data_IF_541763098293
#
_entry.id   IF_541763098293
#
_cell.length_a   1.000
_cell.length_b   1.000
_cell.length_c   1.000
_cell.angle_alpha   90.00
_cell.angle_beta   90.00
_cell.angle_gamma   90.00
#
_symmetry.space_group_name_H-M   'P 1'
#
loop_
_entity.id
_entity.type
_entity.pdbx_description
1 polymer ?
#
# COMPACT_ATOMS: atom_id res chain seq x y z
N UNK A 1 -26.14 -9.89 -12.19
CA UNK A 1 -26.48 -9.22 -13.16
C UNK A 1 -25.08 -8.87 -14.23
N UNK A 2 -24.61 -9.16 -15.07
CA UNK A 2 -23.82 -8.16 -16.08
C UNK A 2 -23.98 -7.49 -16.90
N UNK A 3 -22.82 -6.45 -16.34
CA UNK A 3 -22.94 -5.42 -16.87
C UNK A 3 -22.08 -5.71 -18.52
N UNK A 4 -22.72 -4.62 -19.37
CA UNK A 4 -21.73 -4.36 -20.82
C UNK A 4 -20.86 -3.55 -20.86
N UNK A 5 -19.87 -3.43 -19.45
CA UNK A 5 -18.65 -2.99 -19.47
C UNK A 5 -17.54 -4.07 -18.57
N UNK A 6 -16.44 -3.97 -19.70
CA UNK A 6 -15.49 -4.87 -19.36
C UNK A 6 -14.33 -4.12 -19.38
N UNK A 7 -13.23 -4.42 -17.76
CA UNK A 7 -12.14 -3.59 -17.53
C UNK A 7 -11.22 -4.79 -16.70
N UNK A 8 -9.98 -4.44 -17.24
CA UNK A 8 -8.68 -5.19 -16.92
C UNK A 8 -8.02 -4.25 -16.30
N UNK A 9 -7.89 -3.61 -14.85
CA UNK A 9 -7.40 -2.76 -14.30
C UNK A 9 -6.59 -3.03 -12.87
N UNK A 10 -5.36 -3.14 -13.08
CA UNK A 10 -4.30 -4.04 -12.11
C UNK A 10 -3.69 -2.93 -11.14
N UNK A 11 -3.69 -2.51 -10.15
CA UNK A 11 -3.09 -1.36 -9.56
C UNK A 11 -2.29 -2.12 -7.95
N UNK A 12 -1.18 -1.78 -8.34
CA UNK A 12 0.00 -1.87 -7.17
C UNK A 12 0.15 -0.69 -6.49
N UNK A 13 -0.45 -0.56 -5.38
CA UNK A 13 -0.76 0.68 -4.67
C UNK A 13 0.64 0.47 -2.92
N UNK A 14 1.16 1.32 -3.25
CA UNK A 14 2.18 1.38 -1.78
C UNK A 14 2.48 2.69 -0.70
N UNK A 15 2.07 2.74 0.51
CA UNK A 15 2.16 3.89 1.28
C UNK A 15 3.11 3.73 2.48
N UNK A 16 3.49 4.30 2.98
CA UNK A 16 4.11 4.45 4.28
C UNK A 16 3.90 4.78 5.51
N UNK A 17 4.48 4.59 6.66
CA UNK A 17 3.84 5.20 8.11
C UNK A 17 4.55 6.38 7.73
N UNK A 18 3.52 7.52 8.72
CA UNK A 18 4.55 8.81 8.89
C UNK A 18 6.02 9.19 9.31
N UNK A 19 6.97 9.67 8.95
CA UNK A 19 8.17 10.13 9.19
C UNK A 19 8.79 8.27 9.06
N UNK A 20 8.45 7.26 8.29
CA UNK A 20 8.47 5.56 8.24
C UNK A 20 8.92 5.87 9.65
N UNK A 21 8.09 6.03 10.41
CA UNK A 21 8.57 4.70 11.62
C UNK A 21 7.92 3.09 11.62
N UNK A 22 8.88 2.34 12.02
CA UNK A 22 9.08 1.21 12.12
C UNK A 22 7.80 0.50 13.16
N UNK A 23 6.70 0.85 13.27
CA UNK A 23 5.42 0.26 14.11
C UNK A 23 4.64 -0.64 13.57
N UNK A 24 4.85 -1.51 12.60
CA UNK A 24 3.97 -2.36 12.59
C UNK A 24 4.20 -3.30 12.67
N UNK A 25 3.64 -4.12 13.99
CA UNK A 25 4.31 -5.50 14.35
C UNK A 25 3.63 -6.08 14.49
N UNK A 26 4.12 -7.52 14.13
CA UNK A 26 3.88 -9.09 13.41
C UNK A 26 2.92 -9.56 14.43
N UNK A 27 2.95 -8.86 15.68
CA UNK A 27 1.41 -9.03 16.32
C UNK A 27 0.07 -8.98 15.84
N UNK A 28 0.32 -7.77 15.30
CA UNK A 28 -0.82 -6.63 14.88
C UNK A 28 -1.34 -6.68 13.33
N UNK A 29 0.14 -7.02 12.65
CA UNK A 29 -0.14 -7.01 10.88
C UNK A 29 -0.96 -7.69 10.08
N UNK A 30 -1.00 -8.86 10.66
CA UNK A 30 -2.34 -9.72 10.15
C UNK A 30 -3.80 -8.70 10.56
N UNK A 31 -4.18 -8.39 10.99
CA UNK A 31 -5.40 -7.91 11.63
C UNK A 31 -5.77 -6.48 10.93
N UNK A 32 -4.67 -5.87 10.59
CA UNK A 32 -4.37 -4.68 9.81
C UNK A 32 -4.50 -5.15 8.44
N UNK A 33 -4.01 -6.18 7.75
CA UNK A 33 -3.93 -6.61 6.58
C UNK A 33 -5.31 -7.05 6.34
N UNK A 34 -6.31 -7.59 7.25
CA UNK A 34 -7.38 -8.16 7.15
C UNK A 34 -8.75 -6.93 7.24
N UNK A 35 -8.22 -5.77 7.59
CA UNK A 35 -9.38 -4.93 7.63
C UNK A 35 -9.29 -3.61 6.77
N UNK A 36 -7.36 -4.00 6.08
CA UNK A 36 -7.91 -3.47 4.83
C UNK A 36 -8.67 -4.23 3.73
N UNK A 37 -8.56 -5.22 3.72
CA UNK A 37 -9.18 -5.85 3.05
C UNK A 37 -10.04 -6.08 2.92
N UNK A 38 -10.98 -6.19 3.83
CA UNK A 38 -12.53 -5.42 4.47
C UNK A 38 -13.12 -4.20 3.12
N UNK A 39 -12.11 -3.30 3.85
CA UNK A 39 -12.31 -1.97 3.06
C UNK A 39 -12.36 -2.20 1.49
N UNK A 40 -11.45 -3.01 0.89
CA UNK A 40 -11.08 -2.86 -0.30
C UNK A 40 -12.60 -4.01 -1.02
N UNK A 41 -12.45 -4.59 -0.11
CA UNK A 41 -13.90 -5.58 -1.24
C UNK A 41 -15.00 -5.18 -0.93
N UNK A 42 -15.26 -4.53 0.28
CA UNK A 42 -16.20 -3.42 0.39
C UNK A 42 -16.86 -2.17 -0.63
N UNK A 43 -15.44 -1.75 -1.37
CA UNK A 43 -15.67 -0.80 -2.06
C UNK A 43 -15.45 -1.62 -3.74
N UNK A 44 -16.02 -2.84 -3.33
CA UNK A 44 -15.77 -3.66 -4.91
C UNK A 44 -14.22 -4.22 -5.66
N UNK A 45 -13.66 -3.71 -4.70
CA UNK A 45 -11.97 -4.30 -5.73
C UNK A 45 -11.38 -5.35 -5.15
N UNK A 46 -11.35 -6.06 -6.00
CA UNK A 46 -10.86 -7.71 -6.18
C UNK A 46 -9.36 -7.08 -5.65
N UNK A 47 -8.99 -7.69 -4.41
CA UNK A 47 -7.42 -8.23 -3.47
C UNK A 47 -6.98 -9.05 -4.29
N UNK A 48 -6.09 -9.04 -4.73
CA UNK A 48 -5.14 -9.87 -4.82
C UNK A 48 -3.60 -10.32 -4.22
N UNK A 49 -3.45 -9.13 -3.96
CA UNK A 49 -2.07 -9.49 -2.11
C UNK A 49 -2.09 -8.33 -1.40
N UNK A 50 -1.54 -8.31 -0.16
CA UNK A 50 -1.21 -7.57 0.28
C UNK A 50 -0.18 -8.02 1.65
N UNK A 51 0.95 -7.22 1.46
CA UNK A 51 1.70 -7.40 2.54
C UNK A 51 2.41 -6.07 3.28
N UNK A 52 3.10 -5.87 4.56
CA UNK A 52 3.44 -4.86 4.99
C UNK A 52 5.12 -5.39 5.55
N UNK A 53 5.72 -4.14 6.04
CA UNK A 53 7.06 -4.13 6.74
C UNK A 53 7.02 -2.98 7.92
N UNK A 54 7.61 -3.10 8.88
CA UNK A 54 7.16 -2.22 9.69
C UNK A 54 7.15 -0.68 9.62
N UNK A 55 7.30 -0.16 8.48
CA UNK A 55 7.07 1.15 8.13
C UNK A 55 6.29 1.50 6.63
N UNK A 56 6.06 0.02 5.84
CA UNK A 56 5.16 0.93 4.95
C UNK A 56 4.31 -0.81 4.49
N UNK A 57 3.66 -0.63 3.35
CA UNK A 57 2.34 -1.55 3.26
C UNK A 57 2.32 -1.60 1.64
N UNK A 58 2.29 -2.43 0.98
CA UNK A 58 1.99 -2.72 -0.47
C UNK A 58 0.44 -3.91 -0.46
N UNK A 59 -0.55 -3.45 -1.64
CA UNK A 59 -1.39 -4.02 -2.01
C UNK A 59 -1.52 -4.01 -3.58
N UNK A 60 -2.49 -4.88 -4.03
CA UNK A 60 -2.08 -5.28 -5.43
C UNK A 60 -3.78 -5.74 -5.63
N UNK A 61 -4.32 -5.17 -6.30
CA UNK A 61 -5.81 -4.86 -6.68
C UNK A 61 -6.22 -4.89 -7.97
N UNK A 62 -7.10 -5.90 -8.51
CA UNK A 62 -8.65 -5.66 -9.75
C UNK A 62 -9.31 -4.07 -9.18
N UNK A 63 -8.93 -3.09 -9.75
CA UNK A 63 -9.43 -1.86 -9.56
C UNK A 63 -11.06 -1.90 -9.84
N UNK A 64 -12.04 -1.54 -9.12
CA UNK A 64 -13.28 -1.36 -9.34
C UNK A 64 -13.33 0.30 -9.92
N UNK A 65 -13.47 0.02 -11.71
CA UNK A 65 -13.79 1.28 -11.96
C UNK A 65 -14.87 2.63 -11.78
N UNK A 66 -15.55 1.99 -10.83
CA UNK A 66 -16.70 2.98 -10.50
C UNK A 66 -16.54 3.84 -9.28
N UNK A 67 -14.65 3.37 -8.53
CA UNK A 67 -14.37 4.31 -7.55
C UNK A 67 -12.90 4.96 -8.06
N UNK A 68 -12.38 6.04 -7.86
CA UNK A 68 -11.18 6.41 -8.39
C UNK A 68 -10.24 6.06 -7.19
N UNK A 69 -9.13 6.06 -8.00
CA UNK A 69 -7.72 5.54 -6.89
C UNK A 69 -7.17 6.49 -5.71
N UNK A 70 -7.81 7.57 -5.98
CA UNK A 70 -7.71 8.46 -5.03
C UNK A 70 -8.87 8.61 -3.93
N UNK A 71 -10.17 8.22 -4.19
CA UNK A 71 -11.08 7.58 -3.47
C UNK A 71 -10.57 6.23 -2.53
N UNK A 72 -10.30 5.59 -2.93
CA UNK A 72 -9.53 4.22 -2.85
C UNK A 72 -8.34 4.58 -1.82
N UNK A 73 -7.62 4.92 -2.52
CA UNK A 73 -6.81 5.42 -0.79
C UNK A 73 -6.57 5.83 0.08
N UNK A 74 -8.02 6.70 -0.25
CA UNK A 74 -8.22 7.87 1.18
C UNK A 74 -9.28 6.75 1.59
N UNK A 75 -9.75 6.29 1.33
CA UNK A 75 -10.93 5.35 2.32
C UNK A 75 -9.71 4.00 3.15
N UNK A 76 -8.65 3.90 2.08
CA UNK A 76 -7.54 2.36 2.76
C UNK A 76 -6.82 2.97 3.84
N UNK A 77 -6.35 4.43 3.84
CA UNK A 77 -5.50 4.78 4.83
C UNK A 77 -6.15 5.61 5.92
N UNK A 78 -6.98 6.20 5.68
CA UNK A 78 -7.70 6.73 6.94
C UNK A 78 -8.81 5.57 7.41
N UNK A 79 -9.23 5.01 6.79
CA UNK A 79 -10.02 4.05 7.83
C UNK A 79 -9.54 2.81 8.62
N UNK A 80 -8.05 2.80 7.85
CA UNK A 80 -7.16 1.61 8.58
C UNK A 80 -6.37 2.59 9.94
N UNK A 81 -6.07 3.81 10.08
CA UNK A 81 -5.52 4.41 10.68
C UNK A 81 -5.89 4.55 12.05
N UNK A 82 -7.15 4.94 11.70
CA UNK A 82 -8.38 4.97 13.03
C UNK A 82 -8.45 3.69 13.09
N UNK A 83 -8.60 2.57 12.89
CA UNK A 83 -8.55 1.37 13.25
C UNK A 83 -7.63 0.97 14.09
N UNK A 84 -6.20 1.46 13.67
CA UNK A 84 -5.25 1.18 14.40
C UNK A 84 -5.00 1.83 15.51
N UNK A 85 -5.65 3.17 15.57
CA UNK A 85 -5.61 4.11 16.76
C UNK A 85 -7.10 3.65 17.80
N UNK A 86 -8.16 2.99 16.99
CA UNK A 86 -8.91 2.89 18.05
C UNK A 86 -8.63 1.43 18.97
N UNK A 87 -8.13 0.33 18.26
CA UNK A 87 -7.40 -0.65 18.73
C UNK A 87 -6.70 -0.37 20.04
N UNK A 88 -5.69 0.60 19.96
CA UNK A 88 -4.49 1.35 20.89
C UNK A 88 -2.81 -0.12 20.39
N UNK A 89 -2.86 -0.19 18.69
CA UNK A 89 -1.61 -1.02 18.68
C UNK A 89 -0.76 -0.06 18.62
N UNK A 90 -0.32 1.17 19.07
CA UNK A 90 0.74 1.97 19.08
C UNK A 90 0.88 2.75 20.64
N UNK A 91 1.83 3.07 21.13
CA UNK A 91 1.86 3.47 21.96
C UNK A 91 1.70 4.99 21.66
N UNK A 92 1.83 5.85 20.44
CA UNK A 92 1.39 7.12 20.17
C UNK A 92 0.56 7.20 18.96
N UNK A 93 -0.12 8.28 18.61
CA UNK A 93 -1.33 8.28 17.63
C UNK A 93 -0.66 7.62 16.24
N UNK A 94 -1.02 7.24 15.83
CA UNK A 94 -0.69 6.33 14.41
C UNK A 94 -1.21 6.98 13.05
N UNK A 95 -0.23 7.49 11.96
CA UNK A 95 -0.40 8.16 10.79
C UNK A 95 0.05 7.44 9.52
N UNK A 96 -0.61 7.38 8.43
CA UNK A 96 0.04 7.03 7.07
C UNK A 96 0.64 8.53 6.50
N UNK A 97 1.59 8.34 6.21
CA UNK A 97 2.59 9.53 5.54
C UNK A 97 1.20 10.03 4.37
N UNK A 98 1.32 11.06 4.16
CA UNK A 98 1.00 11.93 3.34
C UNK A 98 0.88 11.35 1.72
N UNK A 99 0.15 11.19 0.99
CA UNK A 99 0.28 10.53 -0.57
C UNK A 99 0.61 8.71 -0.98
N UNK A 100 0.77 8.53 -1.55
CA UNK A 100 1.00 6.74 -2.11
C UNK A 100 1.82 7.05 -3.32
N UNK A 101 2.23 5.67 -3.89
CA UNK A 101 2.27 5.51 -4.89
C UNK A 101 1.35 4.00 -5.64
N UNK A 102 1.09 4.69 -6.75
CA UNK A 102 -0.37 3.72 -7.12
C UNK A 102 0.05 2.87 -8.83
N UNK A 103 0.40 2.49 -9.24
CA UNK A 103 1.34 1.41 -10.21
C UNK A 103 0.25 0.65 -11.12
N UNK A 104 -0.14 0.60 -12.29
CA UNK A 104 -0.59 -0.08 -13.36
C UNK A 104 0.18 -1.05 -13.64
N UNK A 105 -0.64 -2.30 -13.85
CA UNK A 105 0.21 -3.70 -14.22
C UNK A 105 -0.76 -4.44 -15.47
N UNK A 106 -0.10 -5.09 -16.43
CA UNK A 106 -0.99 -5.87 -17.25
C UNK A 106 -1.16 -6.78 -16.59
N UNK A 107 -1.78 -8.08 -17.44
CA UNK A 107 -2.43 -9.62 -16.95
C UNK A 107 -1.16 -10.53 -16.51
N UNK A 108 -0.38 -10.08 -17.57
CA UNK A 108 0.40 -10.81 -17.57
C UNK A 108 1.93 -10.90 -16.34
N UNK A 109 1.23 -9.64 -15.60
CA UNK A 109 2.50 -9.36 -14.59
C UNK A 109 1.74 -9.57 -13.61
N UNK A 110 0.57 -9.89 -13.29
CA UNK A 110 0.31 -10.69 -12.31
C UNK A 110 0.79 -11.26 -11.02
N UNK A 111 0.98 -12.45 -11.66
CA UNK A 111 1.93 -13.44 -10.87
C UNK A 111 3.07 -12.84 -10.38
N UNK A 112 3.98 -12.22 -10.97
CA UNK A 112 5.33 -10.86 -10.98
C UNK A 112 5.03 -10.52 -9.28
N UNK A 113 4.01 -9.38 -9.68
CA UNK A 113 3.57 -8.71 -9.07
C UNK A 113 3.42 -9.17 -7.33
N UNK A 114 2.37 -9.87 -7.34
CA UNK A 114 2.04 -10.83 -6.31
C UNK A 114 3.36 -11.58 -5.69
N UNK A 115 4.08 -12.21 -6.28
CA UNK A 115 5.43 -12.95 -5.16
C UNK A 115 6.13 -11.56 -5.12
N UNK A 116 6.47 -10.41 -5.65
CA UNK A 116 7.06 -9.59 -5.22
C UNK A 116 6.27 -8.83 -3.94
N UNK A 117 5.07 -8.72 -3.66
CA UNK A 117 5.20 -8.34 -2.89
C UNK A 117 4.65 -9.36 -1.30
N UNK A 118 4.15 -10.36 -1.92
CA UNK A 118 4.29 -11.92 -0.48
C UNK A 118 5.85 -11.12 -0.44
N UNK A 119 7.12 -11.52 -0.97
CA UNK A 119 8.35 -11.90 -0.35
C UNK A 119 8.93 -10.44 0.32
N UNK A 120 8.09 -9.38 0.60
CA UNK A 120 8.60 -7.83 1.04
C UNK A 120 9.75 -8.75 2.48
N UNK A 121 9.76 -9.64 3.26
CA UNK A 121 9.95 -9.85 4.41
C UNK A 121 11.92 -9.83 3.46
N UNK A 122 12.16 -10.78 3.04
CA UNK A 122 12.68 -11.01 1.99
C UNK A 122 13.63 -10.06 1.33
N UNK A 123 12.85 -9.51 0.63
CA UNK A 123 13.06 -8.40 0.00
C UNK A 123 14.31 -6.88 0.85
N UNK A 124 13.30 -6.87 2.34
CA UNK A 124 14.10 -6.02 2.92
C UNK A 124 15.05 -5.84 3.83
N UNK A 125 15.31 -7.56 4.02
CA UNK A 125 16.93 -7.90 4.36
C UNK A 125 18.15 -7.37 3.96
N UNK A 126 17.71 -6.88 2.47
CA UNK A 126 19.42 -5.94 1.45
C UNK A 126 18.61 -4.93 1.29
N UNK A 127 17.34 -4.18 0.96
CA UNK A 127 17.49 -2.83 1.11
C UNK A 127 16.38 -2.18 2.00
N UNK A 128 16.40 -1.01 1.78
CA UNK A 128 15.63 -0.11 2.80
C UNK A 128 14.25 0.44 2.30
N UNK A 129 13.18 0.74 2.63
CA UNK A 129 11.70 1.06 1.95
C UNK A 129 12.25 2.28 1.05
N UNK A 130 13.11 3.23 1.60
CA UNK A 130 13.52 4.54 0.65
C UNK A 130 13.85 3.80 -0.56
N UNK A 131 14.90 3.10 -0.78
CA UNK A 131 15.76 2.56 -1.54
C UNK A 131 15.18 1.62 -2.86
N UNK A 132 13.71 1.07 -2.34
CA UNK A 132 12.65 -0.24 -2.78
C UNK A 132 11.96 1.08 -3.62
N UNK A 133 11.47 2.21 -2.66
CA UNK A 133 10.60 2.77 -3.42
C UNK A 133 10.99 3.79 -4.50
N UNK A 134 12.56 4.38 -4.56
CA UNK A 134 13.12 4.82 -5.49
C UNK A 134 12.76 3.81 -6.60
N UNK A 135 13.45 2.38 -6.76
CA UNK A 135 13.64 1.79 -7.55
C UNK A 135 12.56 1.08 -7.82
N UNK A 136 10.91 1.27 -7.59
CA UNK A 136 9.63 1.04 -8.22
C UNK A 136 9.70 2.53 -9.06
N UNK A 137 9.57 3.26 -8.95
CA UNK A 137 9.13 4.66 -9.59
C UNK A 137 10.50 4.75 -10.53
N UNK A 138 11.34 5.10 -10.62
CA UNK A 138 12.36 4.35 -12.04
C UNK A 138 11.82 3.18 -13.12
N UNK A 139 11.60 1.91 -12.47
CA UNK A 139 10.54 0.93 -13.10
C UNK A 139 9.43 1.40 -13.98
N UNK A 140 8.91 1.77 -13.28
CA UNK A 140 7.78 2.65 -14.01
C UNK A 140 8.20 3.46 -14.78
N UNK A 141 9.02 4.34 -14.85
CA UNK A 141 9.55 5.67 -15.13
C UNK A 141 8.75 6.91 -15.02
N UNK A 142 8.70 7.16 -13.51
CA UNK A 142 7.51 8.00 -13.11
C UNK A 142 8.67 9.00 -12.40
N UNK A 143 8.03 10.55 -13.15
CA UNK A 143 8.92 11.59 -12.83
C UNK A 143 8.97 12.02 -11.24
N UNK A 144 10.36 12.00 -10.20
CA UNK A 144 9.41 12.22 -9.17
C UNK A 144 10.80 13.66 -8.31
N UNK A 145 10.05 14.12 -7.12
CA UNK A 145 11.43 15.04 -6.63
C UNK A 145 11.32 14.19 -5.42
N UNK A 146 12.72 14.05 -4.66
CA UNK A 146 12.81 13.18 -3.73
C UNK A 146 12.57 13.91 -2.49
N UNK A 147 12.93 15.37 -2.63
CA UNK A 147 12.45 16.24 -1.14
C UNK A 147 11.16 15.54 -1.13
N UNK A 148 9.78 15.78 -1.80
CA UNK A 148 8.68 15.64 -1.66
C UNK A 148 8.23 13.68 -1.22
N UNK A 149 9.19 12.51 -1.61
CA UNK A 149 9.07 11.44 -1.59
C UNK A 149 8.98 10.80 0.35
N UNK A 150 9.62 11.57 1.14
CA UNK A 150 9.05 11.03 2.43
C UNK A 150 10.01 12.03 3.27
N UNK A 151 9.15 11.86 4.29
CA UNK A 151 9.85 12.72 5.41
C UNK A 151 10.30 11.98 6.62
N UNK A 152 11.61 11.96 6.84
CA UNK A 152 12.17 11.19 8.08
C UNK A 152 12.62 11.87 9.40
N UNK A 153 12.25 10.71 10.69
CA UNK A 153 12.85 11.48 11.72
C UNK A 153 14.32 12.35 11.65
N UNK A 154 14.68 12.35 11.26
CA UNK A 154 15.94 12.81 11.22
C UNK A 154 16.32 14.05 10.35
N UNK A 155 15.49 14.45 9.68
CA UNK A 155 15.44 15.52 8.77
C UNK A 155 14.02 16.23 8.90
N UNK A 156 13.25 15.98 9.20
CA UNK A 156 11.75 16.27 9.54
C UNK A 156 11.00 15.76 8.21
#
# INVERSE_FOLDING_TARGET
MMSNTYTQLYIHCVFAVKYRKAVIQPTWEERLHQYITGILQNNGHKLLAINSMPDHLHFFVGLNPKQSISDMMRLAKGDSSEFVNNEKFTERKFYWQDGYGAFSNSRTQIDAVVKYIMNQKQHHLKKTFREEYLDILKHYAVEYDEKYIFHDLLNG
#
